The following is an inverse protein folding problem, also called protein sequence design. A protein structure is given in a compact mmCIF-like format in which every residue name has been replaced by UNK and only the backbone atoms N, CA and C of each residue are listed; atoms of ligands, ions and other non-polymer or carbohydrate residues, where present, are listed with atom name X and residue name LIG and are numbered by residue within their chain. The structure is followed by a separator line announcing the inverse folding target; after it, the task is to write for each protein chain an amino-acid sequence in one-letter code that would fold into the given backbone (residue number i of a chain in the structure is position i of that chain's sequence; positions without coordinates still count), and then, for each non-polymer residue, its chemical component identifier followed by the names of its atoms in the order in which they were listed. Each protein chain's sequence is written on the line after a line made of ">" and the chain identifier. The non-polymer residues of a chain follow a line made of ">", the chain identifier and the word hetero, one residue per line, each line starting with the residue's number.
data_IF_432790272744
#
_entry.id   IF_432790272744
#
_cell.length_a   1.000
_cell.length_b   1.000
_cell.length_c   1.000
_cell.angle_alpha   90.00
_cell.angle_beta   90.00
_cell.angle_gamma   90.00
#
_symmetry.space_group_name_H-M   'P 1'
#
loop_
_entity.id
_entity.type
_entity.pdbx_description
1 polymer ?
#
# COMPACT_ATOMS: atom_id res chain seq x y z
N UNK A 1 19.07 19.55 18.67
CA UNK A 1 18.78 21.05 17.54
C UNK A 1 17.31 20.82 17.97
N UNK A 2 16.43 22.60 17.77
CA UNK A 2 15.35 22.28 18.46
C UNK A 2 13.98 21.87 16.86
N UNK A 3 13.07 21.11 17.90
CA UNK A 3 12.59 20.34 17.45
C UNK A 3 10.75 21.52 17.15
N UNK A 4 11.25 21.99 15.80
CA UNK A 4 10.67 22.67 15.12
C UNK A 4 9.69 21.86 14.62
N UNK A 5 8.49 21.69 14.90
CA UNK A 5 6.75 21.24 14.80
C UNK A 5 6.51 21.30 12.74
N UNK A 6 7.36 20.67 12.46
CA UNK A 6 6.94 20.57 10.92
C UNK A 6 5.69 20.91 10.58
N UNK A 7 5.10 22.10 9.42
CA UNK A 7 4.18 22.07 8.90
C UNK A 7 3.33 20.69 8.14
N UNK A 8 2.41 20.22 8.21
CA UNK A 8 1.98 19.43 7.55
C UNK A 8 2.06 19.45 6.36
N UNK A 9 1.78 20.74 5.26
CA UNK A 9 2.27 21.09 4.12
C UNK A 9 4.02 21.01 3.53
N UNK A 10 4.51 20.80 3.98
CA UNK A 10 6.21 21.21 4.22
C UNK A 10 6.84 19.86 3.72
N UNK A 11 7.93 20.04 2.48
CA UNK A 11 8.05 19.03 1.98
C UNK A 11 9.20 18.20 2.91
N UNK A 12 9.93 18.93 3.93
CA UNK A 12 10.44 18.25 5.14
C UNK A 12 9.78 17.52 5.56
N UNK A 13 8.18 17.74 6.31
CA UNK A 13 7.44 16.83 6.64
C UNK A 13 7.18 15.46 6.23
N UNK A 14 7.48 15.03 4.46
CA UNK A 14 7.47 13.85 4.11
C UNK A 14 8.59 13.36 4.05
N UNK A 15 9.48 13.66 3.87
CA UNK A 15 10.87 13.06 3.83
C UNK A 15 11.78 12.40 4.82
N UNK A 16 10.98 11.57 5.86
CA UNK A 16 10.63 10.79 6.79
C UNK A 16 10.39 9.69 6.29
N UNK A 17 9.52 9.60 5.48
CA UNK A 17 8.28 8.56 4.78
C UNK A 17 8.89 8.05 3.52
N UNK A 18 10.35 8.73 3.18
CA UNK A 18 11.08 8.36 1.53
C UNK A 18 12.33 8.04 2.12
N UNK A 19 12.71 7.88 3.48
CA UNK A 19 14.29 7.89 3.77
C UNK A 19 14.55 6.23 4.28
N UNK A 20 14.19 5.86 3.02
CA UNK A 20 14.51 3.73 2.80
C UNK A 20 16.12 3.39 2.84
N UNK A 21 16.91 2.47 3.08
CA UNK A 21 17.59 2.04 3.23
C UNK A 21 17.44 0.68 2.63
N UNK A 22 18.40 0.47 1.96
CA UNK A 22 18.89 -0.81 1.62
C UNK A 22 18.05 -2.24 2.37
N UNK A 23 18.79 -2.22 3.74
CA UNK A 23 18.57 -3.23 4.58
C UNK A 23 16.81 -3.75 4.84
N UNK A 24 16.27 -2.08 5.26
CA UNK A 24 15.29 -1.80 5.17
C UNK A 24 14.28 -3.05 4.11
N UNK A 25 14.55 -2.46 2.88
CA UNK A 25 14.11 -3.44 1.98
C UNK A 25 14.19 -5.01 2.21
N UNK A 26 15.39 -5.24 2.25
CA UNK A 26 16.30 -6.94 2.27
C UNK A 26 14.86 -7.28 3.47
N UNK A 27 15.14 -6.88 4.70
CA UNK A 27 14.50 -7.27 6.29
C UNK A 27 13.00 -7.22 6.25
N UNK A 28 12.46 -6.25 4.93
CA UNK A 28 10.71 -6.58 4.51
C UNK A 28 10.58 -7.93 3.65
N UNK A 29 11.67 -7.77 2.88
CA UNK A 29 11.14 -9.08 2.09
C UNK A 29 11.77 -10.39 2.75
N UNK A 30 12.71 -10.43 3.75
CA UNK A 30 12.48 -11.59 4.46
C UNK A 30 11.37 -11.93 4.95
N UNK A 31 10.89 -11.00 5.99
CA UNK A 31 9.48 -10.76 6.97
C UNK A 31 8.47 -11.23 6.49
N UNK A 32 8.48 -11.06 5.11
CA UNK A 32 7.17 -11.37 4.11
C UNK A 32 7.31 -12.97 3.79
N UNK A 33 8.28 -13.65 3.98
CA UNK A 33 8.62 -14.90 3.50
C UNK A 33 8.60 -15.65 4.61
N UNK A 34 9.10 -15.16 5.55
CA UNK A 34 9.07 -16.10 6.85
C UNK A 34 8.50 -15.47 7.97
N UNK A 35 6.73 -15.74 8.15
CA UNK A 35 6.01 -14.90 9.79
C UNK A 35 7.01 -15.97 10.99
N UNK A 36 7.96 -14.63 11.37
CA UNK A 36 8.20 -14.93 12.68
C UNK A 36 7.37 -14.19 13.79
N UNK A 37 6.25 -14.94 14.23
CA UNK A 37 5.38 -15.00 15.82
C UNK A 37 6.27 -14.69 16.29
N UNK A 38 6.45 -13.79 17.38
CA UNK A 38 6.31 -13.97 18.77
C UNK A 38 6.75 -12.35 19.03
N UNK A 39 6.87 -11.28 18.66
CA UNK A 39 7.29 -9.78 19.20
C UNK A 39 6.11 -8.71 18.62
N UNK A 40 5.96 -7.49 19.57
CA UNK A 40 5.41 -6.56 19.42
C UNK A 40 5.95 -5.38 18.39
N UNK A 41 5.97 -6.34 17.59
CA UNK A 41 6.83 -5.21 16.07
C UNK A 41 5.96 -4.10 16.06
N UNK A 42 4.14 -3.88 15.94
CA UNK A 42 3.94 -3.13 15.60
C UNK A 42 3.85 -1.26 16.47
N UNK A 43 3.83 -1.49 17.42
CA UNK A 43 4.23 -0.58 18.58
C UNK A 43 5.95 -0.05 18.75
N UNK A 44 7.13 -0.66 18.63
CA UNK A 44 8.27 -0.50 18.80
C UNK A 44 8.52 0.06 17.60
N UNK A 45 8.28 -0.72 16.08
CA UNK A 45 9.51 -0.35 15.10
C UNK A 45 8.64 -0.14 13.90
N UNK A 46 7.04 -0.01 13.67
CA UNK A 46 6.21 0.94 12.54
C UNK A 46 5.93 1.90 13.06
N UNK A 47 5.71 2.22 14.18
CA UNK A 47 5.60 4.31 14.53
C UNK A 47 6.91 5.00 13.83
N UNK A 48 7.76 4.57 13.93
CA UNK A 48 8.82 5.66 13.82
C UNK A 48 9.49 5.68 12.35
N UNK A 49 8.92 4.76 11.36
CA UNK A 49 9.52 4.76 9.90
C UNK A 49 7.86 4.42 9.06
N UNK A 50 6.69 5.04 8.87
CA UNK A 50 5.78 4.71 8.20
C UNK A 50 6.37 4.98 6.74
N UNK A 51 6.58 3.65 5.94
CA UNK A 51 6.90 3.54 4.75
C UNK A 51 6.15 4.04 3.56
N UNK A 52 6.07 5.20 2.83
CA UNK A 52 5.37 5.61 1.78
C UNK A 52 6.09 5.21 0.46
N UNK A 53 7.20 4.89 0.72
CA UNK A 53 8.19 4.74 -0.79
C UNK A 53 7.72 3.35 -1.15
N UNK A 54 7.22 2.24 -0.78
CA UNK A 54 7.16 1.01 -0.96
C UNK A 54 5.40 0.92 -1.67
N UNK A 55 4.87 1.20 -1.53
CA UNK A 55 3.43 1.14 -1.77
C UNK A 55 3.08 2.58 -2.81
N UNK A 56 3.71 3.53 -3.27
CA UNK A 56 3.95 4.19 -3.96
C UNK A 56 4.41 3.83 -5.21
N UNK A 57 6.34 3.22 -5.16
CA UNK A 57 7.17 3.10 -6.09
C UNK A 57 6.48 1.53 -6.38
N UNK A 58 5.80 0.25 -6.17
CA UNK A 58 5.38 -0.44 -6.23
C UNK A 58 3.92 -0.33 -7.61
N UNK A 59 3.35 0.79 -6.74
CA UNK A 59 2.15 1.26 -8.01
C UNK A 59 2.69 1.53 -9.06
N UNK A 60 3.46 2.51 -8.96
CA UNK A 60 4.11 3.09 -10.28
C UNK A 60 4.77 2.26 -11.19
N UNK A 61 5.41 1.43 -10.77
CA UNK A 61 6.05 0.28 -11.37
C UNK A 61 4.96 -0.82 -12.37
N UNK A 62 4.21 -0.91 -11.12
CA UNK A 62 3.13 -1.92 -11.88
C UNK A 62 2.16 -1.07 -13.26
N UNK A 63 1.97 0.30 -12.99
CA UNK A 63 1.15 0.68 -13.65
C UNK A 63 2.07 0.84 -14.95
N UNK A 64 3.43 1.12 -14.74
CA UNK A 64 3.97 1.41 -15.95
C UNK A 64 4.37 -0.14 -16.93
N UNK A 65 4.37 -1.32 -16.09
CA UNK A 65 4.51 -2.71 -16.86
C UNK A 65 3.11 -3.03 -17.48
N UNK A 66 1.72 -2.50 -16.80
CA UNK A 66 0.55 -3.01 -17.69
C UNK A 66 0.16 -1.91 -18.82
N UNK A 67 1.25 -0.62 -18.89
CA UNK A 67 1.13 0.05 -19.96
C UNK A 67 1.88 -0.66 -20.85
N UNK A 68 3.20 -0.91 -20.87
CA UNK A 68 3.55 -1.90 -21.46
C UNK A 68 3.59 -2.94 -22.26
N UNK A 69 2.95 -3.87 -21.41
CA UNK A 69 2.46 -5.34 -21.57
C UNK A 69 0.57 -4.78 -22.69
N UNK A 70 0.07 -4.02 -22.43
CA UNK A 70 -1.21 -3.25 -23.25
C UNK A 70 -0.62 -2.90 -24.48
N UNK A 71 0.33 -2.46 -24.34
CA UNK A 71 0.99 -2.51 -26.11
C UNK A 71 1.53 -2.93 -26.50
N UNK A 72 2.35 -4.38 -26.10
CA UNK A 72 2.91 -5.63 -26.61
C UNK A 72 1.50 -6.71 -27.01
N UNK A 73 0.58 -6.76 -26.25
CA UNK A 73 -0.70 -7.31 -26.10
C UNK A 73 -1.50 -7.21 -27.23
N UNK A 74 -1.36 -5.49 -27.81
CA UNK A 74 -2.08 -5.24 -29.07
C UNK A 74 -1.47 -5.70 -30.20
N UNK A 75 0.46 -5.54 -30.32
CA UNK A 75 1.29 -5.95 -31.06
C UNK A 75 0.94 -7.06 -31.28
N UNK A 76 1.03 -8.04 -30.55
CA UNK A 76 0.90 -9.79 -30.93
C UNK A 76 -0.46 -9.86 -31.29
N UNK A 77 -1.88 -9.25 -31.26
CA UNK A 77 -2.98 -9.42 -31.65
C UNK A 77 -3.78 -8.87 -32.67
N UNK A 78 -2.42 -7.74 -33.20
CA UNK A 78 -3.10 -6.76 -34.80
C UNK A 78 -1.82 -7.16 -35.31
N UNK A 79 -1.20 -8.32 -35.61
CA UNK A 79 -0.58 -8.71 -36.16
C UNK A 79 -1.05 -9.46 -37.62
N UNK A 80 -2.26 -8.90 -38.50
CA UNK A 80 -2.78 -9.20 -39.34
C UNK A 80 -3.99 -8.74 -40.22
N UNK A 81 -4.33 -7.49 -39.55
CA UNK A 81 -5.70 -6.76 -40.46
C UNK A 81 -5.99 -5.34 -39.92
N UNK A 82 -5.85 -4.75 -41.07
CA UNK A 82 -5.86 -3.28 -39.96
C UNK A 82 -7.16 -2.82 -39.52
N UNK A 83 -7.27 -1.76 -37.95
CA UNK A 83 -7.50 -0.87 -37.78
C UNK A 83 -6.92 -0.41 -35.93
N UNK A 84 -5.54 -0.28 -36.47
CA UNK A 84 -5.52 -0.20 -34.50
C UNK A 84 -5.92 0.99 -34.23
N UNK A 85 -6.16 0.49 -33.17
CA UNK A 85 -7.21 1.19 -32.14
C UNK A 85 -6.80 1.09 -30.16
N UNK A 86 -5.67 2.69 -30.28
CA UNK A 86 -5.16 2.19 -29.24
C UNK A 86 -6.08 2.76 -27.59
N UNK A 87 -6.79 1.69 -26.69
CA UNK A 87 -7.70 1.89 -25.74
C UNK A 87 -6.78 2.53 -24.45
N UNK A 88 -6.40 3.89 -24.82
CA UNK A 88 -5.68 4.59 -23.79
C UNK A 88 -6.10 4.59 -22.14
N UNK A 89 -7.73 3.81 -22.51
CA UNK A 89 -7.85 3.63 -21.12
C UNK A 89 -7.93 2.98 -20.48
N UNK A 90 -7.45 2.00 -20.67
CA UNK A 90 -6.86 0.91 -20.17
C UNK A 90 -5.93 1.17 -19.10
N UNK A 91 -4.99 1.95 -19.22
CA UNK A 91 -3.58 2.12 -18.68
C UNK A 91 -4.88 3.20 -17.25
N UNK A 92 -5.24 4.12 -17.62
CA UNK A 92 -6.14 5.15 -16.58
C UNK A 92 -7.05 4.17 -15.41
N UNK A 93 -7.60 2.83 -16.21
CA UNK A 93 -8.69 2.01 -15.19
C UNK A 93 -7.49 1.13 -14.98
N UNK A 94 -6.78 0.87 -15.10
CA UNK A 94 -5.52 0.06 -14.26
C UNK A 94 -5.13 0.64 -13.14
N UNK A 95 -4.74 2.25 -13.83
CA UNK A 95 -4.24 3.17 -12.37
C UNK A 95 -4.89 3.37 -11.49
N UNK A 96 -6.34 3.35 -11.76
CA UNK A 96 -7.46 3.73 -10.58
C UNK A 96 -7.82 2.44 -10.18
N UNK A 97 -7.41 1.48 -10.48
CA UNK A 97 -8.18 0.01 -9.84
C UNK A 97 -6.63 -0.37 -8.54
N UNK A 98 -5.74 -0.48 -9.24
CA UNK A 98 -4.41 -0.54 -8.45
C UNK A 98 -3.99 0.30 -7.33
N UNK A 99 -4.22 1.62 -7.15
CA UNK A 99 -4.51 2.69 -6.32
C UNK A 99 -5.42 2.54 -5.23
N UNK A 100 -6.71 2.23 -5.34
CA UNK A 100 -7.88 1.74 -5.18
C UNK A 100 -7.78 0.70 -4.00
N UNK A 101 -7.00 -0.56 -4.54
CA UNK A 101 -6.89 -1.47 -4.22
C UNK A 101 -5.68 -1.80 -3.14
N UNK A 102 -4.76 -1.19 -3.03
CA UNK A 102 -3.55 -0.76 -2.19
C UNK A 102 -3.64 0.19 -0.46
N UNK A 103 -5.22 0.81 -1.24
CA UNK A 103 -5.54 1.84 -0.02
C UNK A 103 -6.55 0.98 0.75
N UNK A 104 -7.64 1.07 -0.11
CA UNK A 104 -8.77 0.09 0.93
C UNK A 104 -8.76 -1.20 0.87
N UNK A 105 -8.00 -1.91 0.64
CA UNK A 105 -7.56 -3.22 1.35
C UNK A 105 -7.03 -3.39 2.83
N UNK A 106 -6.01 -2.43 3.11
CA UNK A 106 -5.27 -2.52 4.59
C UNK A 106 -6.90 -1.44 5.36
N UNK A 107 -7.72 -0.54 4.26
CA UNK A 107 -8.55 0.40 5.28
C UNK A 107 -9.34 -0.52 5.41
N UNK A 108 -9.82 -1.57 4.97
CA UNK A 108 -11.01 -2.50 4.93
C UNK A 108 -11.17 -2.84 5.75
N UNK A 109 -10.04 -4.02 6.31
CA UNK A 109 -9.00 -4.79 7.21
C UNK A 109 -8.90 -4.50 8.36
N UNK A 110 -8.39 -3.11 8.60
CA UNK A 110 -8.21 -2.70 10.03
C UNK A 110 -9.47 -2.08 10.24
N UNK A 111 -10.74 -1.66 9.35
CA UNK A 111 -12.29 -1.29 9.43
C UNK A 111 -12.91 -2.75 10.02
N UNK A 112 -12.67 -3.60 9.43
CA UNK A 112 -12.95 -5.45 10.12
C UNK A 112 -12.53 -5.83 11.29
N UNK A 113 -11.54 -5.25 11.49
CA UNK A 113 -10.61 -6.03 12.98
C UNK A 113 -11.40 -4.79 13.96
N UNK A 114 -11.67 -3.72 13.38
CA UNK A 114 -11.69 -2.52 14.87
C UNK A 114 -13.08 -2.87 14.77
N UNK A 115 -14.18 -3.31 13.65
CA UNK A 115 -15.64 -4.03 14.37
C UNK A 115 -15.92 -5.11 15.12
N UNK A 116 -14.78 -5.89 15.07
CA UNK A 116 -14.40 -7.58 15.55
C UNK A 116 -14.50 -7.04 17.06
N UNK A 117 -13.41 -6.53 17.75
CA UNK A 117 -12.93 -5.45 18.58
C UNK A 117 -13.80 -5.16 19.87
N UNK A 118 -14.67 -4.34 18.93
CA UNK A 118 -15.86 -3.45 19.73
C UNK A 118 -16.69 -4.30 19.70
N UNK A 119 -16.87 -5.13 19.41
CA UNK A 119 -18.10 -5.83 19.63
C UNK A 119 -17.94 -6.76 20.88
N UNK A 120 -16.55 -6.96 21.17
CA UNK A 120 -16.33 -8.01 22.05
C UNK A 120 -16.10 -7.19 23.50
N UNK A 121 -15.60 -5.89 23.89
CA UNK A 121 -16.03 -5.10 24.60
C UNK A 121 -17.16 -4.72 24.99
N UNK A 122 -18.18 -4.48 24.05
CA UNK A 122 -19.63 -4.00 24.28
C UNK A 122 -20.31 -5.60 25.21
N UNK A 123 -19.57 -6.41 25.03
CA UNK A 123 -20.12 -7.90 25.58
C UNK A 123 -20.10 -8.39 26.92
N UNK A 124 -19.04 -7.68 27.39
CA UNK A 124 -18.13 -7.87 28.54
C UNK A 124 -18.86 -6.71 29.36
N UNK A 125 -19.24 -5.88 28.89
CA UNK A 125 -19.72 -4.78 30.09
C UNK A 125 -20.92 -5.04 30.14
N UNK A 126 -21.59 -5.95 29.19
CA UNK A 126 -22.72 -6.23 29.44
C UNK A 126 -23.46 -7.29 29.86
N UNK A 127 -21.91 -8.36 30.13
CA UNK A 127 -22.27 -9.37 31.03
C UNK A 127 -21.70 -8.65 32.65
N UNK A 128 -21.36 -7.58 33.15
CA UNK A 128 -21.06 -7.14 34.21
C UNK A 128 -21.79 -6.56 34.63
N UNK A 129 -22.63 -6.17 34.13
CA UNK A 129 -23.74 -5.59 34.96
C UNK A 129 -25.03 -5.69 35.47
N UNK A 130 -25.39 -7.44 34.81
CA UNK A 130 -26.06 -8.44 34.90
C UNK A 130 -25.81 -9.10 36.36
#
# INVERSE_FOLDING_TARGET
>A
PPTSSRNFWTVEYYQKFFNVNTNDVVQRIKRSMIPHGTDNYLLSHIRPNPDLYGPFWICVTLIFAIAISGNLANYLAYSGKHHWRYEFHIVSYAATCIFLYVWLLPLGLWAAIKWTNGTSDTSLDAELIE
#
